data_IF_532604617641
#
_entry.id   IF_532604617641
#
_cell.length_a   1.000
_cell.length_b   1.000
_cell.length_c   1.000
_cell.angle_alpha   90.00
_cell.angle_beta   90.00
_cell.angle_gamma   90.00
#
_symmetry.space_group_name_H-M   'P 1'
#
loop_
_entity.id
_entity.type
_entity.pdbx_description
1 polymer ?
#
# COMPACT_ATOMS: atom_id res chain seq x y z
N UNK A 1 22.49 31.62 -1.10
CA UNK A 1 22.14 30.72 0.69
C UNK A 1 20.55 30.87 1.60
N UNK A 2 19.63 31.44 0.95
CA UNK A 2 18.93 31.78 1.30
C UNK A 2 17.74 30.23 1.11
N UNK A 3 17.43 30.43 -0.43
CA UNK A 3 17.30 29.09 -1.01
C UNK A 3 17.53 27.55 -0.97
N UNK A 4 19.14 27.55 -0.42
CA UNK A 4 19.98 26.14 -0.10
C UNK A 4 19.58 25.49 1.08
N UNK A 5 19.29 26.60 2.53
CA UNK A 5 18.82 26.47 3.50
C UNK A 5 17.17 26.00 3.57
N UNK A 6 16.46 26.98 2.60
CA UNK A 6 14.99 26.57 2.70
C UNK A 6 15.01 25.25 1.67
N UNK A 7 15.55 24.57 0.93
CA UNK A 7 15.40 23.11 -0.11
C UNK A 7 15.82 22.29 1.29
N UNK A 8 16.82 22.20 2.07
CA UNK A 8 17.21 21.61 2.99
C UNK A 8 16.17 21.59 4.26
N UNK A 9 15.68 22.79 4.43
CA UNK A 9 14.20 22.43 5.66
C UNK A 9 13.09 21.53 5.26
N UNK A 10 13.31 21.46 3.93
CA UNK A 10 11.79 21.36 3.40
C UNK A 10 11.09 19.25 3.59
N UNK A 11 10.27 19.55 4.33
CA UNK A 11 9.46 18.05 5.25
C UNK A 11 8.16 18.31 4.33
N UNK A 12 8.08 16.84 3.98
CA UNK A 12 6.62 16.08 3.26
C UNK A 12 5.64 16.88 4.67
N UNK A 13 5.56 16.26 5.80
CA UNK A 13 4.55 16.84 6.95
C UNK A 13 3.45 16.25 6.34
N UNK A 14 2.39 17.13 6.61
CA UNK A 14 0.93 16.47 6.04
C UNK A 14 0.62 16.53 4.52
N UNK A 15 1.72 17.08 4.12
CA UNK A 15 1.35 17.15 2.32
C UNK A 15 0.92 16.18 1.53
N UNK A 16 0.73 15.71 0.67
CA UNK A 16 0.44 14.82 -0.52
C UNK A 16 1.60 14.65 -0.72
N UNK A 17 2.05 13.65 -1.26
CA UNK A 17 3.76 13.01 -1.88
C UNK A 17 4.23 14.18 -3.04
N UNK A 18 2.73 14.48 -4.05
CA UNK A 18 2.91 14.91 -5.45
C UNK A 18 3.31 16.25 -4.84
N UNK A 19 2.46 17.50 -3.84
CA UNK A 19 2.61 18.19 -3.82
C UNK A 19 4.13 18.79 -2.50
N UNK A 20 4.28 17.52 -2.01
CA UNK A 20 5.97 17.97 -1.28
C UNK A 20 6.71 17.82 -2.42
N UNK A 21 6.96 17.00 -3.36
CA UNK A 21 7.84 16.69 -4.82
C UNK A 21 7.71 18.23 -5.40
N UNK A 22 6.55 19.31 -5.89
CA UNK A 22 6.56 20.22 -6.01
C UNK A 22 7.13 21.37 -5.63
N UNK A 23 7.10 21.31 -4.41
CA UNK A 23 7.65 22.26 -3.40
C UNK A 23 9.31 22.15 -3.43
N UNK A 24 9.98 20.83 -3.56
CA UNK A 24 11.09 20.73 -3.84
C UNK A 24 11.79 21.21 -5.08
N UNK A 25 11.29 20.99 -5.87
CA UNK A 25 10.98 21.39 -7.59
C UNK A 25 11.36 22.41 -7.70
N UNK A 26 10.04 23.52 -6.98
CA UNK A 26 10.37 24.78 -7.37
C UNK A 26 11.74 25.26 -6.33
N UNK A 27 11.57 25.18 -5.38
CA UNK A 27 13.14 25.11 -4.68
C UNK A 27 14.72 24.95 -5.34
N UNK A 28 14.45 23.89 -5.97
CA UNK A 28 15.62 23.27 -7.25
C UNK A 28 15.71 24.34 -8.34
N UNK A 29 14.70 24.95 -9.22
CA UNK A 29 13.88 25.79 -10.02
C UNK A 29 14.38 27.49 -9.40
N UNK A 30 14.17 27.90 -7.92
CA UNK A 30 14.49 29.09 -7.93
C UNK A 30 16.21 29.26 -7.55
N UNK A 31 16.68 28.19 -6.85
CA UNK A 31 18.46 28.00 -6.96
C UNK A 31 19.00 28.20 -8.29
N UNK A 32 18.81 26.79 -9.71
CA UNK A 32 19.17 27.04 -11.04
C UNK A 32 18.61 28.82 -11.53
N UNK A 33 17.91 29.26 -10.97
CA UNK A 33 17.77 30.64 -12.08
C UNK A 33 18.64 31.79 -11.28
N UNK A 34 19.03 31.80 -9.95
CA UNK A 34 20.09 32.04 -9.19
C UNK A 34 21.81 31.42 -9.27
N UNK A 35 21.60 30.59 -10.72
CA UNK A 35 23.22 30.19 -10.89
C UNK A 35 23.88 28.87 -10.09
N UNK A 36 22.63 28.68 -8.86
CA UNK A 36 22.87 27.60 -8.26
C UNK A 36 22.61 26.30 -8.48
N UNK A 37 23.49 25.45 -9.40
CA UNK A 37 23.24 24.24 -9.93
C UNK A 37 22.81 22.91 -8.26
N UNK A 38 21.94 22.69 -8.43
CA UNK A 38 21.23 21.21 -7.44
C UNK A 38 22.00 20.11 -8.14
N UNK A 39 22.69 19.02 -7.81
CA UNK A 39 23.46 18.08 -8.05
C UNK A 39 22.29 16.56 -8.03
N UNK A 40 22.25 16.22 -8.89
CA UNK A 40 21.27 14.50 -9.18
C UNK A 40 21.01 14.24 -7.59
N UNK A 41 22.28 13.66 -7.09
CA UNK A 41 22.72 13.23 -5.59
C UNK A 41 22.08 14.23 -4.14
N UNK A 42 22.28 15.19 -4.63
CA UNK A 42 21.80 16.18 -3.67
C UNK A 42 20.45 16.40 -3.68
N UNK A 43 19.55 16.42 -4.71
CA UNK A 43 18.13 16.34 -4.69
C UNK A 43 17.86 15.12 -4.51
N UNK A 44 18.29 14.41 -4.80
CA UNK A 44 17.67 12.68 -4.02
C UNK A 44 17.98 12.87 -2.42
N UNK A 45 18.97 13.05 -1.83
CA UNK A 45 18.90 12.94 -0.28
C UNK A 45 18.11 14.22 0.19
N UNK A 46 18.09 15.62 -0.68
CA UNK A 46 16.91 16.31 -0.07
C UNK A 46 15.74 15.66 0.31
N UNK A 47 15.02 15.16 -0.99
CA UNK A 47 13.96 14.23 -1.26
C UNK A 47 13.85 13.43 0.38
N UNK A 48 14.84 12.05 0.16
CA UNK A 48 14.49 11.42 1.43
C UNK A 48 15.05 11.85 2.55
N UNK A 49 15.67 13.14 3.05
CA UNK A 49 15.69 13.54 4.35
C UNK A 49 14.57 14.49 4.62
N UNK A 50 13.68 14.41 3.74
CA UNK A 50 12.18 15.18 3.76
C UNK A 50 11.18 14.17 4.18
N UNK A 51 11.16 12.94 4.08
CA UNK A 51 10.06 11.92 4.22
C UNK A 51 9.79 11.56 5.60
N UNK A 52 8.95 11.62 6.04
CA UNK A 52 8.44 10.84 7.22
C UNK A 52 8.92 9.43 7.49
N UNK A 53 9.13 8.38 8.45
CA UNK A 53 9.24 6.99 8.48
C UNK A 53 8.50 6.48 7.91
N UNK A 54 6.75 6.70 8.29
CA UNK A 54 6.30 5.62 7.01
C UNK A 54 6.65 5.73 5.53
N UNK A 55 7.80 6.14 4.99
CA UNK A 55 8.48 5.63 3.63
C UNK A 55 9.73 5.34 4.10
N UNK A 56 10.23 4.81 5.29
CA UNK A 56 11.87 4.23 5.65
C UNK A 56 11.98 2.88 4.66
N UNK A 57 11.09 2.04 4.03
CA UNK A 57 10.92 1.35 3.19
C UNK A 57 11.56 1.52 2.24
N UNK A 58 11.30 2.64 1.33
CA UNK A 58 11.38 3.32 0.18
C UNK A 58 12.79 4.27 0.39
N UNK A 59 13.29 4.67 1.47
CA UNK A 59 14.50 5.56 1.85
C UNK A 59 15.47 4.21 1.98
N UNK A 60 15.21 3.22 2.67
CA UNK A 60 16.55 1.56 2.50
C UNK A 60 16.58 1.50 1.17
N UNK A 61 15.45 1.33 0.26
CA UNK A 61 16.12 0.95 -0.84
C UNK A 61 16.72 1.29 -1.64
N UNK A 62 16.40 2.91 -1.43
CA UNK A 62 17.25 4.12 -1.98
C UNK A 62 18.49 3.82 -2.03
N UNK A 63 19.13 4.08 -0.59
CA UNK A 63 20.01 4.04 -0.06
C UNK A 63 21.09 3.07 -0.25
N UNK A 64 20.48 1.78 0.03
CA UNK A 64 20.90 0.46 0.28
C UNK A 64 21.85 0.19 -1.50
N UNK A 65 21.11 0.65 -2.74
CA UNK A 65 21.11 0.52 -3.85
C UNK A 65 22.72 1.34 -4.36
N UNK A 66 23.52 0.33 -4.67
CA UNK A 66 25.16 0.48 -5.48
C UNK A 66 24.48 1.37 -6.67
N UNK A 67 23.76 0.85 -7.68
CA UNK A 67 23.42 2.15 -8.49
C UNK A 67 22.67 3.51 -8.14
N UNK A 68 23.09 4.85 -8.33
CA UNK A 68 22.66 6.16 -8.03
C UNK A 68 21.24 5.92 -9.18
N UNK A 69 20.04 6.18 -8.17
CA UNK A 69 18.92 6.57 -8.61
C UNK A 69 18.63 8.05 -9.40
N UNK A 70 18.18 8.02 -10.02
CA UNK A 70 17.59 9.52 -10.85
C UNK A 70 16.45 10.02 -10.01
N UNK A 71 16.50 11.40 -10.07
CA UNK A 71 15.27 12.03 -9.62
C UNK A 71 14.19 11.53 -9.55
N UNK A 72 13.82 11.62 -11.07
CA UNK A 72 12.84 11.43 -12.04
C UNK A 72 12.51 9.67 -11.09
N UNK A 73 13.44 8.79 -11.27
CA UNK A 73 12.85 7.18 -10.53
C UNK A 73 12.60 7.35 -9.55
N UNK A 74 12.95 7.99 -8.31
CA UNK A 74 12.34 8.21 -6.65
C UNK A 74 11.29 8.94 -6.92
N UNK A 75 11.10 9.75 -7.29
CA UNK A 75 9.53 10.85 -7.36
C UNK A 75 8.63 9.59 -7.78
N UNK A 76 8.65 8.86 -9.28
CA UNK A 76 7.87 7.87 -9.75
C UNK A 76 7.33 6.90 -8.16
N UNK A 77 8.32 6.32 -7.61
CA UNK A 77 8.33 5.01 -6.85
C UNK A 77 7.80 5.98 -5.21
N UNK A 78 7.95 6.80 -4.82
CA UNK A 78 7.26 7.57 -3.99
C UNK A 78 6.04 7.98 -4.32
N UNK A 79 5.14 8.35 -5.48
CA UNK A 79 4.03 8.34 -5.75
C UNK A 79 3.34 7.19 -5.98
N UNK A 80 4.23 6.58 -6.31
CA UNK A 80 2.91 4.65 -6.86
C UNK A 80 3.58 4.16 -4.74
N UNK A 81 4.11 4.15 -4.23
CA UNK A 81 4.17 4.04 -2.48
C UNK A 81 2.68 4.70 -2.29
N UNK A 82 2.55 6.15 -2.17
CA UNK A 82 1.26 6.48 -1.61
C UNK A 82 0.29 6.35 -2.43
N UNK A 83 0.02 5.51 -3.67
CA UNK A 83 -1.18 5.23 -4.27
C UNK A 83 -1.25 3.80 -3.56
N UNK A 84 -0.49 2.86 -3.20
CA UNK A 84 -0.58 1.83 -2.45
C UNK A 84 -1.03 1.83 -1.50
N UNK A 85 -0.06 2.59 -0.29
CA UNK A 85 -0.97 3.48 0.87
C UNK A 85 -2.31 3.57 0.98
N UNK A 86 -3.17 4.53 0.08
CA UNK A 86 -4.26 4.47 -0.20
C UNK A 86 -5.10 3.34 -0.36
N UNK A 87 -4.93 2.58 -1.07
CA UNK A 87 -5.68 1.35 -1.19
C UNK A 87 -5.40 0.50 0.10
N UNK A 88 -4.55 0.06 0.36
CA UNK A 88 -4.28 -0.96 1.49
C UNK A 88 -4.97 0.05 2.67
N UNK A 89 -5.29 0.95 3.21
CA UNK A 89 -5.54 1.86 4.16
C UNK A 89 -7.51 1.20 4.21
N UNK A 90 -8.02 1.76 3.27
CA UNK A 90 -9.14 1.63 2.32
C UNK A 90 -9.83 -0.08 2.56
N UNK A 91 -9.02 -1.06 2.17
CA UNK A 91 -9.19 -2.44 2.17
C UNK A 91 -9.27 -2.65 4.01
N UNK A 92 -8.04 -2.28 4.71
CA UNK A 92 -8.28 -2.70 6.62
C UNK A 92 -9.59 -2.04 6.89
N UNK A 93 -10.21 -0.92 6.37
CA UNK A 93 -11.44 -0.44 6.92
C UNK A 93 -12.40 -1.33 6.17
N UNK A 94 -12.47 -2.13 5.17
CA UNK A 94 -13.39 -3.22 4.64
C UNK A 94 -13.22 -4.35 5.31
N UNK A 95 -12.49 -4.68 6.02
CA UNK A 95 -12.27 -6.02 6.33
C UNK A 95 -12.96 -6.61 8.08
N UNK A 96 -14.28 -5.98 7.32
CA UNK A 96 -15.19 -6.67 8.64
C UNK A 96 -16.29 -7.40 8.30
N UNK A 97 -15.51 -8.63 8.67
CA UNK A 97 -15.93 -10.35 9.14
C UNK A 97 -17.16 -10.19 8.20
N UNK A 98 -17.09 -11.24 7.29
CA UNK A 98 -18.24 -12.18 6.55
C UNK A 98 -17.87 -13.61 6.86
N UNK A 99 -18.24 -13.81 8.34
CA UNK A 99 -18.77 -15.32 8.42
C UNK A 99 -20.18 -15.35 7.78
N UNK A 100 -20.55 -15.97 6.53
CA UNK A 100 -21.36 -16.91 6.19
C UNK A 100 -21.73 -18.00 7.10
N UNK A 101 -22.45 -18.21 7.93
CA UNK A 101 -22.96 -19.53 8.11
C UNK A 101 -23.50 -20.29 7.49
N UNK A 102 -22.67 -21.16 7.19
CA UNK A 102 -23.20 -22.66 6.42
C UNK A 102 -24.33 -22.84 7.37
N UNK A 103 -25.13 -23.87 6.68
CA UNK A 103 -26.56 -24.77 6.95
C UNK A 103 -27.80 -24.47 7.96
N UNK A 104 -28.90 -24.62 7.36
CA UNK A 104 -30.22 -24.77 7.82
C UNK A 104 -30.51 -25.44 6.86
N UNK A 105 -30.59 -26.63 6.57
CA UNK A 105 -31.93 -27.20 5.90
C UNK A 105 -33.23 -26.94 5.69
N UNK A 106 -33.74 -26.81 4.39
CA UNK A 106 -35.13 -26.99 4.22
C UNK A 106 -35.47 -28.06 3.20
N UNK A 107 -36.22 -29.17 3.58
CA UNK A 107 -36.89 -30.30 3.08
C UNK A 107 -37.84 -29.58 2.28
N UNK A 108 -37.98 -29.70 0.67
CA UNK A 108 -39.01 -29.46 0.62
C UNK A 108 -40.09 -30.28 -0.36
N UNK A 109 -40.95 -31.04 0.71
CA UNK A 109 -41.69 -32.42 0.41
C UNK A 109 -42.35 -32.43 -1.53
N UNK A 110 -42.29 -33.68 -2.12
CA UNK A 110 -43.10 -34.22 -2.83
C UNK A 110 -42.48 -35.41 -3.41
N UNK A 111 -42.72 -36.76 -3.19
CA UNK A 111 -43.42 -37.38 -3.97
C UNK A 111 -43.34 -38.51 -4.24
N UNK A 112 -43.63 -39.58 -3.52
CA UNK A 112 -43.90 -41.24 -3.86
C UNK A 112 -43.21 -41.93 -3.21
N UNK A 113 -43.86 -42.40 -2.03
CA UNK A 113 -43.78 -44.03 -1.80
C UNK A 113 -43.57 -45.43 -3.16
N UNK A 114 -42.72 -46.32 -2.98
CA UNK A 114 -42.86 -47.42 -3.14
C UNK A 114 -42.06 -48.51 -1.80
N UNK A 115 -42.88 -49.44 -1.43
CA UNK A 115 -43.00 -50.75 -0.41
C UNK A 115 -42.06 -51.34 -0.70
N UNK A 116 -40.70 -51.27 0.26
CA UNK A 116 -40.41 -52.69 0.18
C UNK A 116 -40.43 -53.26 1.66
N UNK A 117 -41.25 -54.29 1.60
CA UNK A 117 -41.01 -55.15 3.06
C UNK A 117 -40.00 -55.73 3.23
N UNK A 118 -39.38 -55.73 4.59
CA UNK A 118 -38.13 -56.68 5.25
C UNK A 118 -39.36 -57.16 6.06
N UNK A 119 -39.09 -58.43 5.66
CA UNK A 119 -39.63 -59.69 6.49
C UNK A 119 -38.89 -59.84 8.19
N UNK A 120 -39.77 -59.96 9.45
CA UNK A 120 -38.92 -59.81 10.39
C UNK A 120 -38.91 -62.31 10.24
N UNK A 121 -37.73 -62.61 11.15
CA UNK A 121 -37.68 -63.79 11.57
C UNK A 121 -36.53 -63.50 12.44
N UNK A 122 -36.87 -63.14 13.68
CA UNK A 122 -36.16 -63.68 14.66
C UNK A 122 -35.46 -64.82 15.15
N UNK A 123 -34.51 -64.88 16.15
CA UNK A 123 -34.32 -66.06 16.57
C UNK A 123 -33.15 -66.89 16.72
N UNK A 124 -32.05 -67.43 17.21
CA UNK A 124 -31.77 -68.72 17.66
C UNK A 124 -30.41 -68.86 17.56
N UNK A 125 -29.30 -68.94 18.49
CA UNK A 125 -28.81 -69.73 19.28
C UNK A 125 -27.79 -70.73 18.97
N UNK A 126 -26.58 -70.66 19.79
CA UNK A 126 -25.36 -72.31 19.50
C UNK A 126 -24.07 -71.37 19.47
#
# INVERSE_FOLDING_TARGET
>A
MFYRRNLHSQRKGDLNMKEFLMKIKSCCDNLASCGEVVSEHEHVTTILNGLPPEYESVISIVTASQVPYTVQGVMSMLLDAETRQQVVSSEISGAANLVSHQSSESANSNDSMPAYRPANATRGCG
#
